data_IF_568148931922
#
_entry.id   IF_568148931922
#
_cell.length_a   1.000
_cell.length_b   1.000
_cell.length_c   1.000
_cell.angle_alpha   90.00
_cell.angle_beta   90.00
_cell.angle_gamma   90.00
#
_symmetry.space_group_name_H-M   'P 1'
#
loop_
_entity.id
_entity.type
_entity.pdbx_description
1 polymer ?
#
# COMPACT_ATOMS: atom_id res chain seq x y z
N UNK A 1 21.39 10.23 -12.39
CA UNK A 1 20.47 11.76 -12.41
C UNK A 1 19.95 12.30 -11.37
N UNK A 2 19.50 13.42 -11.34
CA UNK A 2 18.51 13.99 -10.40
C UNK A 2 17.63 14.71 -11.21
N UNK A 3 16.26 13.78 -10.71
CA UNK A 3 14.91 14.03 -11.32
C UNK A 3 14.59 14.56 -10.55
N UNK A 4 13.93 16.05 -10.87
CA UNK A 4 12.52 16.96 -10.73
C UNK A 4 11.21 15.61 -10.57
N UNK A 5 10.88 16.17 -8.80
CA UNK A 5 9.42 15.62 -8.88
C UNK A 5 8.43 15.84 -9.28
N UNK A 6 8.01 17.28 -10.05
CA UNK A 6 7.53 17.81 -11.00
C UNK A 6 7.53 16.86 -12.56
N UNK A 7 8.33 16.00 -12.34
CA UNK A 7 8.21 14.91 -13.80
C UNK A 7 7.22 14.13 -13.29
N UNK A 8 6.68 14.07 -12.35
CA UNK A 8 5.56 12.95 -11.99
C UNK A 8 4.12 13.22 -11.39
N UNK A 9 3.59 15.12 -11.65
CA UNK A 9 2.83 15.84 -12.02
C UNK A 9 2.05 15.55 -13.25
N UNK A 10 0.90 15.03 -13.36
CA UNK A 10 0.18 14.82 -14.54
C UNK A 10 -1.21 15.07 -13.74
N UNK A 11 -2.14 15.11 -15.31
CA UNK A 11 -3.94 15.85 -14.52
C UNK A 11 -4.29 14.33 -14.79
N UNK A 12 -4.60 14.22 -13.56
CA UNK A 12 -5.93 13.05 -13.32
C UNK A 12 -7.07 13.09 -12.87
N UNK A 13 -8.13 13.09 -13.77
CA UNK A 13 -9.47 13.66 -14.03
C UNK A 13 -10.03 13.23 -12.54
N UNK A 14 -10.92 14.28 -12.08
CA UNK A 14 -12.23 13.48 -10.81
C UNK A 14 -12.20 12.00 -11.17
N UNK A 15 -13.07 12.09 -12.35
CA UNK A 15 -14.06 11.11 -12.41
C UNK A 15 -13.12 9.59 -13.11
N UNK A 16 -12.07 9.64 -13.63
CA UNK A 16 -11.00 8.79 -13.40
C UNK A 16 -10.61 8.12 -11.99
N UNK A 17 -10.82 8.68 -10.80
CA UNK A 17 -10.89 7.81 -9.47
C UNK A 17 -11.87 7.28 -8.90
N UNK A 18 -11.70 5.82 -9.45
CA UNK A 18 -12.63 4.81 -8.64
C UNK A 18 -13.41 4.94 -7.32
N UNK A 19 -14.80 5.37 -7.02
CA UNK A 19 -15.10 6.09 -5.87
C UNK A 19 -15.35 4.74 -4.73
N UNK A 20 -15.70 3.72 -5.51
CA UNK A 20 -16.33 2.53 -5.04
C UNK A 20 -15.69 1.08 -5.65
N UNK A 21 -15.58 0.13 -4.56
CA UNK A 21 -15.02 -0.98 -5.35
C UNK A 21 -15.79 -1.59 -6.37
N UNK A 22 -15.36 -2.38 -7.12
CA UNK A 22 -15.69 -3.33 -7.93
C UNK A 22 -16.47 -4.01 -7.05
N UNK A 23 -17.72 -4.53 -7.63
CA UNK A 23 -18.84 -5.65 -7.05
C UNK A 23 -18.25 -7.00 -7.12
N UNK A 24 -17.48 -7.10 -8.31
CA UNK A 24 -16.66 -8.60 -8.33
C UNK A 24 -15.14 -7.97 -9.06
N UNK A 25 -14.35 -8.33 -7.85
CA UNK A 25 -13.12 -7.79 -7.85
C UNK A 25 -12.47 -7.97 -9.37
N UNK A 26 -12.08 -9.16 -9.70
CA UNK A 26 -12.14 -9.49 -10.90
C UNK A 26 -12.77 -9.09 -12.52
N UNK A 27 -13.99 -8.07 -12.06
CA UNK A 27 -14.29 -7.06 -13.05
C UNK A 27 -13.47 -5.94 -13.55
N UNK A 28 -13.04 -5.71 -13.06
CA UNK A 28 -11.47 -4.74 -13.22
C UNK A 28 -10.78 -5.10 -14.04
N UNK A 29 -10.46 -3.96 -15.05
CA UNK A 29 -9.43 -3.97 -15.78
C UNK A 29 -7.38 -4.20 -16.13
N UNK A 30 -7.18 -4.90 -16.28
CA UNK A 30 -5.90 -5.17 -16.79
C UNK A 30 -5.05 -4.68 -18.01
N UNK A 31 -4.37 -3.56 -17.38
CA UNK A 31 -3.61 -3.23 -18.67
C UNK A 31 -1.93 -3.83 -18.99
N UNK A 32 -2.03 -4.55 -19.76
CA UNK A 32 -0.21 -4.88 -20.00
C UNK A 32 0.45 -4.06 -20.70
N UNK A 33 1.38 -3.19 -20.03
CA UNK A 33 1.79 -2.00 -20.16
C UNK A 33 2.98 -2.40 -21.57
N UNK A 34 3.32 -3.19 -21.67
CA UNK A 34 4.33 -3.39 -23.47
C UNK A 34 3.11 -3.23 -24.70
N UNK A 35 2.02 -4.07 -24.82
CA UNK A 35 1.51 -4.23 -25.83
C UNK A 35 0.06 -3.03 -25.81
N UNK A 36 -0.09 -2.46 -24.63
CA UNK A 36 -1.26 -1.30 -24.65
C UNK A 36 -2.36 -2.29 -24.56
N UNK A 37 -2.23 -3.74 -24.44
CA UNK A 37 -3.38 -4.48 -24.45
C UNK A 37 -4.35 -4.42 -23.00
N UNK A 38 -5.91 -4.20 -23.04
CA UNK A 38 -6.66 -4.10 -22.00
C UNK A 38 -7.46 -5.51 -22.00
N UNK A 39 -7.09 -6.15 -21.06
CA UNK A 39 -8.27 -7.07 -20.46
C UNK A 39 -8.96 -7.20 -19.57
N UNK A 40 -10.13 -8.25 -19.04
CA UNK A 40 -10.85 -7.81 -17.70
C UNK A 40 -9.21 -8.93 -16.83
N UNK A 41 -9.76 -8.29 -15.89
CA UNK A 41 -8.58 -8.88 -14.63
C UNK A 41 -9.07 -10.60 -14.41
N UNK A 42 -10.39 -10.69 -14.24
CA UNK A 42 -10.95 -12.50 -14.49
C UNK A 42 -9.93 -13.28 -15.42
N UNK A 43 -9.16 -12.95 -16.43
CA UNK A 43 -8.34 -13.38 -17.45
C UNK A 43 -6.55 -13.13 -16.76
N UNK A 44 -6.35 -13.31 -15.89
CA UNK A 44 -4.98 -12.55 -15.60
C UNK A 44 -3.96 -14.17 -15.43
N UNK A 45 -4.89 -15.49 -15.54
CA UNK A 45 -4.38 -16.54 -15.30
C UNK A 45 -4.03 -17.27 -17.04
N UNK A 46 -4.75 -16.42 -17.84
CA UNK A 46 -4.30 -16.58 -19.25
C UNK A 46 -3.27 -16.09 -19.81
N UNK A 47 -2.49 -14.92 -19.36
CA UNK A 47 -1.15 -14.42 -19.81
C UNK A 47 -0.18 -15.01 -19.51
N UNK A 48 -0.63 -15.98 -18.11
CA UNK A 48 0.64 -16.38 -17.94
C UNK A 48 1.13 -17.95 -18.94
N UNK A 49 2.48 -17.08 -19.13
CA UNK A 49 2.34 -18.29 -20.40
C UNK A 49 3.54 -19.63 -19.76
N UNK A 50 4.16 -19.61 -18.76
CA UNK A 50 4.97 -20.51 -18.21
C UNK A 50 4.80 -20.25 -16.49
N UNK A 51 5.36 -21.90 -15.84
CA UNK A 51 4.99 -21.74 -14.17
C UNK A 51 5.91 -20.56 -13.94
N UNK A 52 5.06 -19.74 -12.96
CA UNK A 52 5.88 -18.38 -12.59
C UNK A 52 5.68 -18.66 -10.39
N UNK A 53 6.62 -17.90 -10.18
CA UNK A 53 5.83 -17.85 -8.83
C UNK A 53 5.60 -16.00 -8.85
N UNK A 54 4.85 -16.19 -7.55
CA UNK A 54 3.66 -14.97 -7.08
C UNK A 54 3.76 -14.47 -6.14
N UNK A 55 4.44 -13.42 -5.79
CA UNK A 55 4.51 -13.05 -4.03
C UNK A 55 3.58 -11.62 -3.86
N UNK A 56 2.79 -11.76 -2.85
CA UNK A 56 1.98 -11.30 -2.55
C UNK A 56 2.05 -10.27 -0.80
N UNK A 57 1.64 -9.33 -0.69
CA UNK A 57 1.75 -8.79 0.14
C UNK A 57 0.56 -9.30 1.16
N UNK A 58 0.59 -9.53 2.49
CA UNK A 58 -0.43 -10.24 2.97
C UNK A 58 -0.78 -9.22 4.29
N UNK A 59 -0.48 -8.09 4.52
CA UNK A 59 -0.69 -7.28 5.51
C UNK A 59 -1.55 -6.49 5.72
N UNK A 60 -2.71 -7.13 6.51
CA UNK A 60 -3.93 -6.59 7.08
C UNK A 60 -4.01 -5.36 7.42
N UNK A 61 -4.74 -4.58 6.89
CA UNK A 61 -5.41 -3.11 7.22
C UNK A 61 -6.18 -3.34 8.51
N UNK A 62 -6.04 -2.55 10.01
CA UNK A 62 -6.20 -2.46 11.44
C UNK A 62 -7.20 -1.54 11.36
N UNK A 63 -8.20 -1.46 12.04
CA UNK A 63 -9.54 -0.03 12.40
C UNK A 63 -8.66 0.56 13.25
N UNK A 64 -7.56 1.26 12.87
CA UNK A 64 -6.34 2.40 13.68
C UNK A 64 -7.04 3.99 13.35
N UNK A 65 -8.66 4.06 13.12
CA UNK A 65 -8.72 5.37 13.20
C UNK A 65 -10.22 5.35 13.79
N UNK A 66 -9.57 6.22 15.21
CA UNK A 66 -10.83 6.31 15.66
C UNK A 66 -11.86 7.79 16.05
N UNK A 67 -13.09 7.95 15.33
CA UNK A 67 -13.34 9.42 15.81
C UNK A 67 -14.26 8.91 17.00
N UNK A 68 -14.19 10.16 17.99
CA UNK A 68 -15.47 10.29 19.21
C UNK A 68 -15.11 11.50 19.34
N UNK A 69 -16.13 11.87 20.35
CA UNK A 69 -16.44 13.20 20.89
C UNK A 69 -15.92 13.40 21.91
N UNK A 70 -15.40 14.41 22.81
CA UNK A 70 -14.98 14.97 23.96
C UNK A 70 -16.12 14.99 24.86
N UNK A 71 -16.05 14.71 26.03
CA UNK A 71 -17.30 15.27 27.10
C UNK A 71 -17.47 16.37 27.46
N UNK A 72 -16.20 17.49 26.79
CA UNK A 72 -16.29 18.88 26.85
C UNK A 72 -17.03 19.50 25.05
N UNK A 73 -17.43 18.60 24.50
CA UNK A 73 -17.61 18.76 23.20
C UNK A 73 -17.27 18.74 21.95
N UNK A 74 -17.17 19.04 20.84
CA UNK A 74 -16.39 19.02 19.68
C UNK A 74 -15.78 17.54 19.45
N UNK A 75 -15.66 17.31 18.17
CA UNK A 75 -15.26 16.03 17.23
C UNK A 75 -13.54 15.91 18.03
N UNK A 76 -12.97 14.96 17.89
CA UNK A 76 -11.88 14.69 18.17
C UNK A 76 -11.56 13.09 17.18
N UNK A 77 -10.42 13.22 16.47
CA UNK A 77 -9.69 11.70 15.61
C UNK A 77 -8.45 11.40 15.90
N UNK A 78 -8.58 10.27 16.65
CA UNK A 78 -7.21 9.29 16.61
C UNK A 78 -6.68 8.69 15.48
N UNK A 79 -5.57 8.92 15.21
CA UNK A 79 -5.41 7.65 13.95
C UNK A 79 -4.23 7.17 14.53
N UNK A 80 -4.20 6.10 14.97
CA UNK A 80 -3.04 4.75 15.31
C UNK A 80 -2.34 4.64 14.29
N UNK A 81 -0.54 4.92 14.18
CA UNK A 81 0.52 4.97 13.43
C UNK A 81 1.44 3.33 13.88
N UNK A 82 1.79 3.44 15.17
CA UNK A 82 2.30 2.38 15.80
C UNK A 82 1.55 1.99 17.13
N UNK A 83 1.74 1.09 17.53
CA UNK A 83 1.40 0.57 19.40
C UNK A 83 2.69 0.17 19.71
N UNK A 84 3.23 0.89 20.77
CA UNK A 84 4.83 0.90 21.50
C UNK A 84 4.54 -0.21 22.64
N UNK A 85 3.28 0.16 23.52
CA UNK A 85 2.79 -1.34 24.31
C UNK A 85 1.08 -1.40 24.39
N UNK A 86 0.84 -1.88 25.43
CA UNK A 86 -0.54 -2.23 25.95
C UNK A 86 -1.65 -0.90 25.57
N UNK A 87 -0.79 0.34 26.45
CA UNK A 87 -1.59 1.29 26.72
C UNK A 87 -1.42 2.93 25.89
N UNK A 88 0.11 2.36 25.29
CA UNK A 88 0.96 3.66 24.50
C UNK A 88 0.77 3.11 23.17
N UNK A 89 0.15 4.51 22.18
CA UNK A 89 0.61 4.27 20.61
C UNK A 89 1.26 5.86 20.13
N UNK A 90 2.09 5.53 19.20
CA UNK A 90 2.12 6.83 18.29
C UNK A 90 1.11 7.06 17.38
N UNK A 91 0.24 8.17 17.25
CA UNK A 91 -0.99 8.34 16.71
C UNK A 91 -0.67 9.92 16.18
N UNK A 92 -1.24 10.53 14.93
CA UNK A 92 -1.80 11.65 14.63
C UNK A 92 -3.60 12.13 15.36
N UNK A 93 -2.85 13.27 15.65
CA UNK A 93 -4.74 13.39 16.28
C UNK A 93 -4.84 14.62 15.56
N UNK A 94 -6.75 14.97 15.41
CA UNK A 94 -6.94 15.73 14.55
C UNK A 94 -8.21 16.03 15.84
N UNK A 95 -7.84 17.63 16.25
CA UNK A 95 -8.77 18.30 16.93
C UNK A 95 -8.54 19.39 17.21
N UNK A 96 -9.48 20.41 17.49
CA UNK A 96 -9.77 21.92 17.40
C UNK A 96 -8.86 22.93 18.57
N UNK A 97 -8.44 21.53 19.48
CA UNK A 97 -7.79 22.37 20.82
C UNK A 97 -6.12 22.51 20.38
N UNK A 98 -5.59 23.29 21.41
CA UNK A 98 -4.09 23.14 21.31
C UNK A 98 -3.69 21.53 22.02
N UNK A 99 -2.59 21.39 21.03
CA UNK A 99 -1.93 20.08 21.33
C UNK A 99 -0.88 19.83 22.00
N UNK A 100 -0.78 19.90 24.03
CA UNK A 100 0.28 20.08 24.13
C UNK A 100 0.62 18.74 24.74
N UNK A 101 1.84 18.73 25.44
CA UNK A 101 2.20 17.64 26.05
C UNK A 101 1.32 17.75 27.77
N UNK A 102 1.04 16.56 28.08
CA UNK A 102 0.18 16.31 29.79
C UNK A 102 -1.22 16.97 29.39
N UNK A 103 -2.06 17.10 28.13
CA UNK A 103 -3.00 17.72 27.79
C UNK A 103 -3.57 16.27 27.57
N UNK A 104 -5.10 16.06 28.71
CA UNK A 104 -5.63 14.70 29.08
C UNK A 104 -7.11 15.13 28.01
N UNK A 105 -7.23 14.15 27.77
CA UNK A 105 -8.76 14.37 26.71
C UNK A 105 -9.91 13.40 27.43
N UNK A 106 -10.80 13.67 27.94
CA UNK A 106 -12.02 13.09 28.42
C UNK A 106 -13.32 12.56 26.81
N UNK A 107 -13.49 11.59 26.51
CA UNK A 107 -14.00 11.35 25.46
C UNK A 107 -15.42 10.27 26.64
N UNK A 108 -16.11 9.74 25.66
CA UNK A 108 -17.63 8.67 25.71
C UNK A 108 -16.84 7.37 26.54
N UNK A 109 -16.00 6.69 25.26
CA UNK A 109 -15.47 5.75 25.44
C UNK A 109 -14.48 5.41 26.07
N UNK A 110 -13.49 6.62 26.19
CA UNK A 110 -11.93 6.24 26.87
C UNK A 110 -11.05 7.39 27.20
N UNK A 111 -9.98 7.49 27.57
CA UNK A 111 -9.41 8.88 28.22
C UNK A 111 -8.12 8.67 27.66
N UNK A 112 -7.48 9.88 26.91
CA UNK A 112 -5.83 9.54 26.92
C UNK A 112 -4.92 10.82 27.30
N UNK A 113 -4.18 11.00 26.98
CA UNK A 113 -2.98 11.59 27.33
C UNK A 113 -2.10 11.69 26.81
N UNK A 114 -1.46 12.89 25.88
CA UNK A 114 -0.50 13.63 25.19
C UNK A 114 1.05 13.35 25.98
N UNK A 115 1.79 12.20 26.12
CA UNK A 115 2.87 12.00 26.59
C UNK A 115 4.32 12.80 25.83
N UNK A 116 4.17 12.38 24.46
CA UNK A 116 5.50 13.09 23.50
C UNK A 116 4.65 13.99 22.29
N UNK A 117 5.20 14.70 21.93
CA UNK A 117 5.05 15.59 20.54
C UNK A 117 6.43 15.41 19.56
N UNK A 118 6.29 14.30 18.77
CA UNK A 118 7.35 14.44 17.93
C UNK A 118 7.10 14.16 15.97
N UNK A 119 7.82 15.24 15.43
CA UNK A 119 7.49 14.83 13.83
C UNK A 119 5.91 14.95 13.66
N UNK A 120 4.92 15.91 14.19
CA UNK A 120 3.84 15.65 14.00
C UNK A 120 2.68 14.86 14.18
N UNK A 121 3.38 14.07 15.16
CA UNK A 121 2.54 12.94 15.51
C UNK A 121 2.88 13.09 17.45
N UNK A 122 2.37 12.38 17.98
CA UNK A 122 2.15 12.31 19.39
C UNK A 122 1.88 10.98 19.99
N UNK A 123 3.03 10.96 20.74
CA UNK A 123 2.96 9.62 21.98
C UNK A 123 1.29 10.04 23.14
N UNK A 124 0.86 9.23 22.37
CA UNK A 124 -0.65 9.31 23.24
C UNK A 124 -0.83 7.84 24.33
N UNK A 125 -0.71 8.24 25.73
CA UNK A 125 -1.45 6.91 27.23
C UNK A 125 -2.95 6.86 26.86
N UNK A 126 -3.45 5.89 27.11
CA UNK A 126 -5.02 5.69 26.90
C UNK A 126 -4.98 4.80 28.60
N UNK A 127 -6.48 5.09 28.78
CA UNK A 127 -6.82 4.24 29.86
C UNK A 127 -7.33 2.59 29.81
N UNK A 128 -7.82 2.63 28.44
CA UNK A 128 -7.78 1.04 27.48
C UNK A 128 -7.00 0.73 27.27
N UNK A 129 -6.34 -0.85 26.76
CA UNK A 129 -5.92 -1.53 26.09
C UNK A 129 -6.08 -1.09 24.54
N UNK A 130 -4.85 -1.06 24.06
CA UNK A 130 -4.98 0.09 22.83
C UNK A 130 -5.77 -1.06 21.33
N UNK A 131 -5.52 -2.70 21.46
CA UNK A 131 -6.39 -3.96 21.13
C UNK A 131 -8.25 -3.82 20.91
N UNK A 132 -8.39 -3.72 22.34
CA UNK A 132 -9.71 -3.23 22.83
C UNK A 132 -10.21 -1.89 22.10
N UNK A 133 -9.50 -1.02 21.74
CA UNK A 133 -9.55 0.35 21.49
C UNK A 133 -9.85 0.13 19.58
N UNK A 134 -8.49 -0.22 19.06
CA UNK A 134 -9.46 -0.91 17.75
C UNK A 134 -10.07 -1.70 17.69
N UNK A 135 -10.49 -2.75 18.69
CA UNK A 135 -11.94 -3.63 17.81
C UNK A 135 -12.99 -2.72 18.12
N UNK A 136 -13.21 -2.07 19.48
CA UNK A 136 -14.56 -1.84 19.57
C UNK A 136 -15.08 -0.03 19.49
N UNK A 137 -13.96 0.37 18.83
CA UNK A 137 -14.15 1.99 18.11
C UNK A 137 -13.24 2.09 16.91
N UNK A 138 -12.77 1.57 16.57
CA UNK A 138 -11.53 1.46 15.25
C UNK A 138 -12.28 1.57 14.25
N UNK A 139 -12.16 2.48 12.73
CA UNK A 139 -12.42 2.45 11.64
C UNK A 139 -11.84 2.13 11.03
N UNK A 140 -12.05 1.31 9.65
CA UNK A 140 -11.01 1.04 8.54
C UNK A 140 -10.35 2.59 8.33
N UNK A 141 -9.10 3.04 7.86
CA UNK A 141 -9.00 4.18 7.18
C UNK A 141 -8.93 4.03 5.90
N UNK A 142 -9.95 4.64 5.40
CA UNK A 142 -9.93 4.83 3.83
C UNK A 142 -9.04 5.82 2.93
N UNK A 143 -8.62 5.43 2.28
CA UNK A 143 -7.64 6.79 1.73
C UNK A 143 -8.21 8.12 1.78
N UNK A 144 -7.49 9.17 1.61
CA UNK A 144 -7.99 10.70 1.57
C UNK A 144 -9.09 11.17 0.12
N UNK A 145 -9.23 10.29 -0.66
CA UNK A 145 -9.51 10.41 -1.99
C UNK A 145 -10.56 9.30 -2.26
N UNK A 146 -11.08 8.79 -1.45
CA UNK A 146 -12.00 8.01 -1.64
C UNK A 146 -13.03 8.53 -0.52
N UNK A 147 -14.19 8.92 -0.55
CA UNK A 147 -15.47 9.59 -0.11
C UNK A 147 -15.75 8.23 1.62
N UNK A 148 -15.75 8.87 2.31
CA UNK A 148 -15.92 7.50 3.85
C UNK A 148 -17.07 7.50 3.54
N UNK A 149 -17.33 5.94 3.71
CA UNK A 149 -18.64 5.16 3.57
C UNK A 149 -17.99 3.67 3.61
N UNK A 150 -18.77 3.29 5.47
CA UNK A 150 -18.44 2.35 5.92
C UNK A 150 -18.76 0.60 5.61
N UNK A 151 -19.93 0.79 4.66
CA UNK A 151 -19.96 -0.02 3.18
C UNK A 151 -18.64 -0.39 2.34
N UNK A 152 -17.54 0.18 2.39
CA UNK A 152 -16.65 -0.11 1.86
C UNK A 152 -15.58 -0.67 2.32
N UNK A 153 -15.24 -0.42 4.29
CA UNK A 153 -14.49 -1.37 4.75
C UNK A 153 -14.29 -2.68 4.55
N UNK A 154 -15.05 -3.48 4.32
CA UNK A 154 -15.47 -4.67 3.76
C UNK A 154 -14.51 -5.30 2.88
N UNK A 155 -14.24 -4.10 1.99
CA UNK A 155 -13.23 -4.33 0.53
C UNK A 155 -11.80 -4.05 0.78
N UNK A 156 -11.47 -2.94 2.10
CA UNK A 156 -10.05 -2.60 2.02
C UNK A 156 -9.37 -3.77 2.51
N UNK A 157 -9.61 -4.83 2.41
CA UNK A 157 -9.01 -6.10 2.97
C UNK A 157 -8.43 -7.08 1.81
N UNK A 158 -7.63 -7.56 0.98
CA UNK A 158 -7.37 -8.86 0.33
C UNK A 158 -7.89 -10.00 0.96
N UNK A 159 -8.36 -10.89 0.20
CA UNK A 159 -8.71 -11.78 0.59
C UNK A 159 -8.20 -12.99 1.38
N UNK A 160 -6.59 -12.74 0.99
CA UNK A 160 -5.56 -13.50 1.84
C UNK A 160 -5.03 -12.79 3.14
N UNK A 161 -5.48 -11.45 3.17
CA UNK A 161 -5.19 -10.59 4.52
C UNK A 161 -4.99 -11.56 5.79
N UNK A 162 -3.43 -11.26 6.32
CA UNK A 162 -3.55 -12.32 7.48
C UNK A 162 -2.06 -12.26 8.52
N UNK A 163 -2.35 -11.62 9.57
CA UNK A 163 -1.23 -10.55 10.49
C UNK A 163 -0.80 -9.35 9.58
N UNK A 164 -0.03 -8.84 10.39
CA UNK A 164 0.68 -7.27 9.83
C UNK A 164 -0.10 -6.16 10.99
N UNK A 165 0.25 -5.16 10.62
CA UNK A 165 -0.15 -4.09 10.75
C UNK A 165 -0.32 -2.84 9.70
N UNK A 166 -0.80 -2.95 9.12
CA UNK A 166 -0.72 -1.91 8.20
C UNK A 166 -2.12 -0.96 8.37
N UNK A 167 -1.92 0.43 7.78
CA UNK A 167 -2.58 1.80 7.73
C UNK A 167 -3.47 1.95 6.23
N UNK A 168 -3.02 0.95 5.30
CA UNK A 168 -3.13 1.25 4.24
C UNK A 168 -3.10 -0.44 3.41
N UNK A 169 -4.33 -0.44 2.48
CA UNK A 169 -4.24 -1.79 2.22
C UNK A 169 -3.00 -2.09 0.97
N UNK A 170 -2.46 -3.01 0.76
CA UNK A 170 -1.85 -3.35 -0.19
C UNK A 170 -3.04 -3.37 -1.65
N UNK A 171 -2.97 -2.36 -2.31
CA UNK A 171 -4.77 -1.99 -2.97
C UNK A 171 -3.92 -3.46 -4.58
N UNK A 172 -2.95 -3.71 -4.72
CA UNK A 172 -3.01 -4.34 -6.11
C UNK A 172 -3.73 -6.10 -5.64
N UNK A 173 -3.73 -5.88 -4.52
CA UNK A 173 -4.28 -7.76 -4.48
C UNK A 173 -5.63 -7.73 -4.03
N UNK A 174 -6.15 -6.13 -4.14
CA UNK A 174 -7.89 -6.37 -4.40
C UNK A 174 -8.65 -6.63 -5.40
N UNK A 175 -7.91 -7.06 -6.49
CA UNK A 175 -8.43 -7.52 -7.73
C UNK A 175 -8.44 -9.26 -7.57
N UNK A 176 -7.75 -9.70 -6.83
CA UNK A 176 -7.87 -11.30 -6.30
C UNK A 176 -8.55 -11.65 -5.65
N UNK A 177 -9.43 -12.72 -6.27
CA UNK A 177 -10.60 -13.17 -5.51
C UNK A 177 -9.96 -14.53 -4.89
N UNK A 178 -10.68 -15.65 -4.25
CA UNK A 178 -9.73 -16.96 -3.75
C UNK A 178 -10.09 -17.94 -4.68
N UNK A 179 -10.89 -17.65 -5.70
CA UNK A 179 -11.25 -18.74 -7.22
C UNK A 179 -9.70 -18.48 -7.97
N UNK A 180 -10.10 -17.07 -8.10
CA UNK A 180 -8.26 -16.19 -9.02
C UNK A 180 -7.18 -17.35 -8.42
N UNK A 181 -6.98 -16.90 -7.32
CA UNK A 181 -5.68 -17.36 -6.52
C UNK A 181 -5.89 -18.78 -6.47
N UNK A 182 -6.83 -19.59 -6.39
CA UNK A 182 -6.55 -20.93 -6.82
C UNK A 182 -6.23 -21.46 -8.06
N UNK A 183 -7.06 -21.09 -9.51
CA UNK A 183 -6.49 -21.32 -10.50
C UNK A 183 -5.31 -21.24 -10.73
N UNK A 184 -4.88 -19.94 -10.03
CA UNK A 184 -3.24 -19.98 -10.49
C UNK A 184 -2.35 -20.74 -9.60
N UNK A 185 -2.64 -21.32 -8.60
CA UNK A 185 -2.06 -22.02 -7.83
C UNK A 185 -2.01 -23.72 -8.71
N UNK A 186 -2.78 -23.52 -9.75
CA UNK A 186 -2.61 -25.04 -10.18
C UNK A 186 -1.33 -25.46 -10.74
N UNK A 187 -1.01 -24.25 -11.62
CA UNK A 187 0.38 -24.03 -12.13
C UNK A 187 1.93 -23.23 -11.51
N UNK A 188 1.37 -22.55 -10.97
CA UNK A 188 2.55 -21.77 -10.18
C UNK A 188 2.47 -21.71 -8.67
N UNK A 189 3.36 -21.43 -8.48
CA UNK A 189 3.61 -21.11 -6.86
C UNK A 189 3.24 -19.38 -6.15
N UNK A 190 2.21 -19.34 -5.19
CA UNK A 190 2.28 -18.64 -4.25
C UNK A 190 2.88 -17.96 -3.36
N UNK A 191 3.29 -17.48 -3.38
CA UNK A 191 4.16 -17.01 -1.56
C UNK A 191 3.62 -15.58 -0.70
N UNK A 192 2.95 -15.79 0.76
CA UNK A 192 2.61 -14.49 1.13
C UNK A 192 4.13 -14.13 2.10
N UNK A 193 4.49 -12.45 1.45
CA UNK A 193 4.90 -11.63 2.65
C UNK A 193 4.56 -10.69 3.56
N UNK A 194 5.11 -9.95 4.47
CA UNK A 194 4.38 -9.14 5.29
C UNK A 194 5.26 -7.56 4.84
N UNK A 195 4.48 -6.75 4.34
CA UNK A 195 5.27 -5.27 4.80
C UNK A 195 3.69 -4.60 5.63
N UNK A 196 4.57 -3.90 6.65
CA UNK A 196 3.23 -2.79 7.14
C UNK A 196 3.35 -1.63 6.30
N UNK A 197 2.28 -1.59 5.55
CA UNK A 197 1.96 -0.71 4.77
C UNK A 197 1.52 0.97 6.04
N UNK A 198 2.41 2.07 5.71
CA UNK A 198 2.27 3.23 6.20
C UNK A 198 1.16 4.30 5.65
N UNK A 199 0.81 5.43 6.17
CA UNK A 199 -0.28 6.25 6.16
C UNK A 199 0.97 7.34 4.76
N UNK A 200 2.09 6.69 4.92
CA UNK A 200 2.87 7.90 3.64
C UNK A 200 2.69 7.24 2.60
N UNK A 201 2.19 6.43 1.79
CA UNK A 201 1.92 5.81 0.74
C UNK A 201 0.98 7.04 0.11
N UNK A 202 -0.50 7.94 0.97
CA UNK A 202 -1.08 8.41 0.09
C UNK A 202 -0.53 10.25 0.32
N UNK A 203 1.01 10.48 0.76
CA UNK A 203 1.60 11.46 0.96
C UNK A 203 2.13 12.22 -0.61
N UNK A 204 1.46 13.21 -0.97
CA UNK A 204 2.37 13.78 -2.36
C UNK A 204 4.29 14.07 -2.13
N UNK A 205 4.94 13.75 -2.73
CA UNK A 205 6.15 14.63 -2.83
C UNK A 205 5.93 15.65 -2.72
N UNK A 206 7.11 16.59 -1.73
CA UNK A 206 6.78 18.01 -1.29
C UNK A 206 8.01 18.78 -1.44
N UNK A 207 9.00 18.33 -2.38
CA UNK A 207 10.43 18.27 -2.05
C UNK A 207 10.60 18.45 -3.92
N UNK A 208 12.04 19.23 -3.83
CA UNK A 208 12.01 19.35 -5.59
C UNK A 208 12.73 18.26 -6.33
N UNK A 209 13.34 18.13 -5.59
CA UNK A 209 14.32 17.22 -6.25
C UNK A 209 14.34 15.54 -5.80
N UNK A 210 13.83 14.32 -6.94
CA UNK A 210 13.74 13.05 -6.13
C UNK A 210 14.51 12.20 -4.62
N UNK A 211 15.94 13.00 -5.22
CA UNK A 211 17.17 12.44 -3.92
C UNK A 211 16.45 12.87 -2.79
N UNK A 212 16.01 13.77 -2.78
CA UNK A 212 15.73 14.68 -1.60
C UNK A 212 14.60 14.00 -0.84
N UNK A 213 13.59 13.40 -1.32
CA UNK A 213 12.62 12.69 -0.88
C UNK A 213 13.02 11.29 0.02
N UNK A 214 12.07 11.76 1.30
CA UNK A 214 12.13 10.66 2.37
C UNK A 214 11.33 9.60 1.97
N UNK A 215 11.25 8.62 1.95
CA UNK A 215 9.83 7.59 1.68
C UNK A 215 9.80 7.27 3.32
N UNK A 216 8.42 7.17 4.17
CA UNK A 216 8.41 6.84 5.27
C UNK A 216 9.10 5.14 5.21
N UNK A 217 9.89 4.42 6.69
CA UNK A 217 10.04 3.19 7.14
C UNK A 217 8.64 2.73 7.16
N UNK A 218 8.96 1.29 6.75
CA UNK A 218 7.93 0.33 6.87
C UNK A 218 8.41 -1.12 7.05
N UNK A 219 8.15 -2.20 8.48
CA UNK A 219 8.44 -2.91 8.71
C UNK A 219 7.75 -4.35 7.48
N UNK A 220 9.13 -4.84 7.72
CA UNK A 220 8.78 -6.21 6.73
C UNK A 220 9.17 -7.28 7.10
N UNK A 221 8.45 -8.83 7.00
CA UNK A 221 8.71 -10.10 7.19
C UNK A 221 8.73 -10.65 6.02
N UNK A 222 9.77 -11.87 5.76
CA UNK A 222 9.91 -12.94 4.64
C UNK A 222 9.56 -14.25 5.54
N UNK A 223 9.20 -15.08 5.33
CA UNK A 223 9.52 -16.72 5.95
C UNK A 223 10.88 -17.50 5.11
N UNK A 224 11.64 -17.82 6.03
CA UNK A 224 12.59 -18.43 5.25
C UNK A 224 12.38 -19.39 4.34
N UNK A 225 11.10 -20.18 4.62
CA UNK A 225 10.69 -21.43 3.42
C UNK A 225 10.63 -20.32 1.93
N UNK A 226 9.76 -19.32 2.48
CA UNK A 226 9.33 -18.53 1.19
C UNK A 226 10.47 -17.68 0.57
N UNK A 227 11.09 -17.28 1.35
CA UNK A 227 12.73 -16.73 0.62
C UNK A 227 13.28 -17.57 -0.12
N UNK A 228 13.66 -18.43 0.61
CA UNK A 228 14.10 -20.02 -0.52
C UNK A 228 13.47 -20.39 -1.66
N UNK A 229 12.09 -20.55 -1.63
CA UNK A 229 11.46 -20.42 -3.04
C UNK A 229 11.59 -19.59 -4.20
N UNK A 230 11.93 -18.02 -3.60
CA UNK A 230 12.15 -16.79 -4.34
C UNK A 230 13.64 -17.20 -5.22
N UNK A 231 14.42 -17.62 -3.75
CA UNK A 231 15.83 -17.87 -4.71
C UNK A 231 15.61 -19.39 -5.62
N UNK A 232 14.80 -20.01 -5.81
CA UNK A 232 14.83 -21.33 -6.50
C UNK A 232 14.48 -21.09 -7.26
N UNK A 233 13.48 -19.77 -7.81
CA UNK A 233 12.77 -19.47 -9.16
C UNK A 233 14.13 -18.64 -9.76
N UNK A 234 14.80 -17.94 -9.00
CA UNK A 234 15.85 -16.99 -9.55
C UNK A 234 16.98 -18.26 -10.49
N UNK A 235 17.34 -19.24 -9.57
CA UNK A 235 18.21 -20.10 -9.87
C UNK A 235 17.35 -20.96 -11.51
N UNK A 236 16.49 -20.86 -11.20
CA UNK A 236 15.60 -22.09 -12.11
C UNK A 236 14.98 -20.84 -13.62
N UNK A 237 15.42 -19.74 -13.50
CA UNK A 237 15.23 -18.39 -14.70
C UNK A 237 13.69 -18.81 -14.29
N UNK A 238 12.35 -18.97 -13.46
CA UNK A 238 11.31 -19.06 -13.48
C UNK A 238 10.65 -17.33 -12.82
N UNK A 239 9.72 -17.05 -13.81
CA UNK A 239 9.45 -15.45 -13.99
C UNK A 239 8.99 -15.23 -12.68
N UNK A 240 9.92 -14.17 -12.02
CA UNK A 240 8.49 -14.30 -10.95
C UNK A 240 7.68 -12.48 -10.68
N UNK A 241 6.56 -12.81 -10.27
CA UNK A 241 5.71 -11.66 -10.05
C UNK A 241 5.52 -11.49 -8.85
N UNK A 242 5.39 -9.80 -8.67
CA UNK A 242 5.39 -8.65 -7.52
C UNK A 242 4.06 -8.74 -7.54
N UNK A 243 3.19 -8.87 -6.39
CA UNK A 243 1.67 -7.69 -6.54
C UNK A 243 1.43 -6.69 -5.67
N UNK A 244 1.62 -5.81 -6.48
CA UNK A 244 2.35 -4.80 -5.55
C UNK A 244 3.35 -3.80 -5.52
N UNK A 245 3.29 -2.28 -5.00
CA UNK A 245 4.68 -2.05 -5.14
C UNK A 245 5.54 -2.60 -3.82
N UNK A 246 4.57 -3.08 -2.71
CA UNK A 246 5.28 -2.96 -1.38
C UNK A 246 6.00 -4.62 -1.65
N UNK A 247 5.19 -5.42 -2.20
CA UNK A 247 5.91 -6.73 -2.22
C UNK A 247 7.36 -6.57 -3.03
N UNK A 248 7.60 -5.79 -3.89
CA UNK A 248 8.42 -5.24 -5.07
C UNK A 248 9.43 -4.94 -4.07
N UNK A 249 9.01 -3.45 -3.08
CA UNK A 249 10.06 -3.20 -2.08
C UNK A 249 10.26 -3.86 -0.93
N UNK A 250 9.59 -4.89 -0.45
CA UNK A 250 10.01 -6.07 0.57
C UNK A 250 11.18 -7.06 0.04
N UNK A 251 10.79 -7.33 -1.10
CA UNK A 251 11.72 -8.73 -1.49
C UNK A 251 13.16 -8.31 -2.05
N UNK A 252 13.17 -6.85 -2.55
CA UNK A 252 14.13 -6.00 -3.01
C UNK A 252 15.47 -5.59 -1.77
N UNK A 253 14.79 -5.13 -0.56
CA UNK A 253 15.09 -4.95 0.39
C UNK A 253 15.74 -6.03 1.12
N UNK A 254 14.69 -7.28 1.14
CA UNK A 254 15.27 -8.11 1.98
C UNK A 254 16.91 -9.31 1.17
N UNK A 255 16.67 -8.59 0.13
CA UNK A 255 17.40 -9.29 -0.80
C UNK A 255 18.90 -8.51 -0.84
N UNK A 256 19.07 -7.16 -0.60
CA UNK A 256 19.74 -6.24 -0.70
C UNK A 256 20.54 -6.19 0.99
N UNK A 257 19.88 -5.87 1.58
CA UNK A 257 20.07 -6.33 3.15
C UNK A 257 20.60 -7.67 3.94
N UNK A 258 20.27 -8.92 3.08
CA UNK A 258 20.79 -9.98 3.25
C UNK A 258 19.76 -10.37 4.44
N UNK A 259 18.58 -9.64 4.66
CA UNK A 259 17.89 -9.84 6.10
C UNK A 259 16.26 -10.18 5.88
N UNK A 260 15.78 -11.38 6.14
CA UNK A 260 14.41 -11.80 6.04
C UNK A 260 13.18 -10.55 6.93
N UNK A 261 13.73 -9.45 7.60
CA UNK A 261 12.70 -8.85 8.35
C UNK A 261 13.80 -7.66 8.76
N UNK A 262 12.88 -6.71 9.11
CA UNK A 262 13.45 -5.29 9.42
C UNK A 262 12.67 -4.19 9.07
N UNK A 263 13.11 -3.11 8.90
CA UNK A 263 12.59 -1.68 8.35
C UNK A 263 13.20 -1.45 7.06
N UNK A 264 11.80 -1.03 6.31
CA UNK A 264 12.19 -0.81 4.76
C UNK A 264 12.09 0.74 4.47
N UNK A 265 13.28 1.52 4.17
CA UNK A 265 13.04 2.98 3.91
C UNK A 265 13.31 2.83 2.09
N UNK A 266 13.40 1.80 1.68
CA UNK A 266 13.57 0.99 0.49
C UNK A 266 13.16 2.34 -0.61
N UNK A 267 13.70 3.29 -1.30
CA UNK A 267 13.20 4.01 -2.51
C UNK A 267 13.76 3.74 -3.73
N UNK A 268 12.78 3.11 -4.45
CA UNK A 268 13.24 2.77 -5.70
C UNK A 268 13.17 3.85 -6.87
N UNK A 269 14.18 4.55 -7.55
CA UNK A 269 13.98 5.48 -8.46
C UNK A 269 14.37 4.87 -9.91
N UNK A 270 14.03 5.83 -10.73
CA UNK A 270 14.21 5.30 -12.45
C UNK A 270 15.49 4.85 -12.49
N UNK A 271 17.21 5.05 -11.54
CA UNK A 271 17.89 4.51 -11.92
C UNK A 271 18.37 2.73 -11.07
N UNK A 272 17.35 2.62 -9.96
CA UNK A 272 17.62 1.79 -9.12
C UNK A 272 17.36 0.28 -9.67
N UNK A 273 18.22 -0.70 -9.93
CA UNK A 273 18.53 -1.82 -10.50
C UNK A 273 17.59 -2.84 -9.45
N UNK A 274 17.05 -3.58 -10.26
CA UNK A 274 15.68 -4.63 -9.51
C UNK A 274 16.13 -5.98 -9.86
N UNK A 275 16.24 -6.72 -8.92
CA UNK A 275 17.20 -8.09 -8.56
C UNK A 275 16.62 -9.19 -8.45
N UNK A 276 15.12 -9.21 -8.39
CA UNK A 276 14.38 -10.01 -7.50
C UNK A 276 13.12 -10.45 -8.84
N UNK A 277 12.01 -9.40 -9.18
CA UNK A 277 11.06 -9.34 -9.66
C UNK A 277 11.07 -9.36 -11.37
N UNK A 278 10.11 -9.76 -12.03
CA UNK A 278 11.02 -9.87 -13.57
C UNK A 278 9.12 -8.96 -13.73
N UNK A 279 8.11 -9.18 -12.98
CA UNK A 279 7.08 -8.45 -13.19
C UNK A 279 6.15 -7.68 -12.14
N UNK A 280 5.99 -6.72 -12.48
CA UNK A 280 5.22 -5.97 -11.08
C UNK A 280 4.13 -5.46 -11.95
N UNK A 281 2.77 -6.05 -10.70
CA UNK A 281 1.41 -5.81 -11.13
C UNK A 281 1.34 -4.82 -9.78
N UNK A 282 0.85 -3.63 -10.24
CA UNK A 282 0.09 -2.43 -9.65
C UNK A 282 -1.17 -1.73 -10.07
N UNK A 283 -1.73 -0.70 -9.11
CA UNK A 283 -2.77 -0.03 -9.94
C UNK A 283 -2.26 1.31 -10.37
N UNK A 284 -2.55 2.12 -10.69
CA UNK A 284 -2.20 3.65 -10.93
C UNK A 284 -2.48 4.67 -9.95
N UNK A 285 -1.29 5.06 -10.28
CA UNK A 285 -1.28 6.08 -8.63
C UNK A 285 -1.29 7.34 -9.33
N UNK A 286 -1.37 8.00 -7.83
CA UNK A 286 -1.82 9.59 -7.94
C UNK A 286 -0.25 10.40 -8.29
N UNK A 287 -1.04 11.98 -8.96
CA UNK A 287 -0.26 12.60 -9.58
C UNK A 287 0.50 13.15 -7.89
N UNK A 288 2.07 13.19 -8.03
CA UNK A 288 3.56 14.07 -7.28
C UNK A 288 3.53 12.21 -5.92
N UNK A 289 2.54 11.21 -6.71
CA UNK A 289 3.34 10.13 -5.45
C UNK A 289 4.86 9.40 -5.92
N UNK A 290 5.42 9.22 -4.43
CA UNK A 290 6.59 8.61 -4.81
C UNK A 290 6.13 6.92 -5.23
N UNK A 291 5.20 6.32 -5.63
CA UNK A 291 5.58 5.39 -6.41
C UNK A 291 5.07 5.56 -8.07
N UNK A 292 5.21 6.91 -8.86
CA UNK A 292 5.13 7.04 -9.67
C UNK A 292 6.89 6.66 -10.05
N UNK A 293 7.65 6.52 -8.99
CA UNK A 293 9.56 6.43 -9.57
C UNK A 293 9.29 4.80 -9.51
N UNK A 294 8.73 4.14 -9.02
CA UNK A 294 8.55 2.86 -9.39
C UNK A 294 7.83 2.42 -10.87
N UNK A 295 6.94 3.08 -11.09
CA UNK A 295 6.52 3.09 -12.59
C UNK A 295 7.63 3.75 -13.82
N UNK A 296 8.24 4.62 -13.60
CA UNK A 296 9.34 5.13 -14.40
C UNK A 296 10.68 4.22 -14.24
N UNK A 297 10.70 3.84 -13.20
CA UNK A 297 11.69 2.62 -12.97
C UNK A 297 11.95 1.72 -14.12
N UNK A 298 10.18 0.99 -13.88
CA UNK A 298 10.03 -0.55 -14.55
C UNK A 298 9.84 0.16 -16.19
N UNK A 299 9.00 1.01 -16.53
CA UNK A 299 8.62 1.47 -17.86
C UNK A 299 9.33 2.32 -18.35
N UNK A 300 9.89 3.19 -17.82
CA UNK A 300 10.92 4.41 -18.68
C UNK A 300 10.53 5.80 -19.08
N UNK A 301 10.83 6.53 -19.59
CA UNK A 301 10.92 7.86 -19.69
C UNK A 301 9.46 7.72 -20.27
N UNK A 302 8.80 6.97 -20.99
CA UNK A 302 7.49 7.28 -21.64
C UNK A 302 6.14 6.88 -20.18
N UNK A 303 6.95 6.61 -19.25
CA UNK A 303 5.28 6.45 -18.34
C UNK A 303 4.11 6.94 -18.01
N UNK A 304 4.31 8.49 -18.57
CA UNK A 304 3.57 9.50 -18.69
C UNK A 304 2.28 9.34 -19.70
N UNK A 305 3.02 8.43 -20.91
CA UNK A 305 2.19 8.16 -22.11
C UNK A 305 1.45 7.27 -21.63
N UNK A 306 1.61 6.40 -21.17
CA UNK A 306 0.90 5.05 -20.82
C UNK A 306 0.03 5.36 -19.53
N UNK A 307 0.10 6.39 -18.92
CA UNK A 307 -1.08 6.93 -18.08
C UNK A 307 -2.11 7.85 -18.52
N UNK A 308 -1.52 8.80 -20.00
CA UNK A 308 -2.56 9.22 -20.70
C UNK A 308 -3.60 8.47 -21.81
N UNK A 309 -3.03 7.71 -22.00
CA UNK A 309 -3.40 6.37 -22.58
C UNK A 309 -4.62 5.86 -21.38
N UNK A 310 -3.69 5.20 -20.19
CA UNK A 310 -5.07 4.74 -19.32
C UNK A 310 -6.17 5.66 -19.12
N UNK A 311 -6.06 6.98 -19.23
CA UNK A 311 -7.14 7.99 -19.24
C UNK A 311 -7.72 7.79 -19.76
N UNK A 312 -7.21 7.97 -21.63
CA UNK A 312 -8.52 8.03 -22.46
C UNK A 312 -9.09 6.73 -22.75
N UNK A 313 -8.32 5.62 -22.39
CA UNK A 313 -9.24 4.32 -22.64
C UNK A 313 -10.16 3.95 -21.65
N UNK A 314 -10.31 4.97 -20.37
CA UNK A 314 -11.43 5.16 -19.53
C UNK A 314 -11.41 4.05 -18.28
N UNK A 315 -9.72 3.77 -18.19
CA UNK A 315 -9.30 2.96 -17.08
C UNK A 315 -9.44 3.69 -15.74
N UNK A 316 -9.56 2.74 -14.78
CA UNK A 316 -10.05 4.01 -13.33
C UNK A 316 -8.56 4.01 -12.51
N UNK A 317 -8.30 4.98 -11.82
CA UNK A 317 -7.67 5.09 -10.91
C UNK A 317 -7.36 4.92 -9.28
N UNK A 318 -6.33 4.35 -8.88
CA UNK A 318 -6.11 4.37 -6.77
C UNK A 318 -6.51 3.19 -6.91
N UNK A 319 -7.01 3.44 -5.45
CA UNK A 319 -7.37 2.05 -4.07
C UNK A 319 -8.02 1.08 -5.67
N UNK A 320 -9.52 1.79 -5.54
CA UNK A 320 -10.55 0.95 -6.02
C UNK A 320 -10.60 0.79 -7.61
N UNK A 321 -9.39 1.26 -8.26
CA UNK A 321 -9.23 1.56 -9.51
C UNK A 321 -8.91 0.17 -10.46
N UNK A 322 -8.24 0.11 -11.76
CA UNK A 322 -7.80 -0.44 -12.60
C UNK A 322 -6.35 -0.98 -12.08
N UNK A 323 -5.82 -2.44 -12.87
CA UNK A 323 -4.79 -2.66 -12.49
C UNK A 323 -3.54 -2.24 -14.14
N UNK A 324 -2.39 -2.03 -14.04
CA UNK A 324 -1.38 -2.42 -14.68
C UNK A 324 -0.26 -3.44 -14.56
N UNK A 325 -0.22 -4.06 -15.16
CA UNK A 325 1.55 -5.02 -15.23
C UNK A 325 2.44 -4.62 -16.15
N UNK A 326 3.73 -4.66 -15.75
CA UNK A 326 4.74 -4.10 -16.24
C UNK A 326 5.41 -5.21 -16.33
N UNK A 327 6.76 -5.65 -17.24
CA UNK A 327 7.80 -6.41 -17.61
C UNK A 327 9.00 -5.29 -16.67
N UNK A 328 9.77 -5.81 -15.97
CA UNK A 328 10.73 -5.62 -15.73
C UNK A 328 11.90 -5.92 -16.55
N UNK A 329 12.83 -5.32 -17.84
CA UNK A 329 13.66 -5.70 -18.30
C UNK A 329 15.10 -5.32 -17.75
N UNK A 330 15.95 -6.34 -17.84
CA UNK A 330 17.22 -6.92 -17.21
C UNK A 330 18.17 -5.22 -17.66
#
# INVERSE_FOLDING_TARGET
>A
MSYHTKLYDYDLPPNSINQNPYRHPEDSSLLIAESKKIIKFDNFDSIISQPSLFIFNSSKVRNVRIVTNKLSGGSIEVFILNIIDEFNARCLLRSSDKKLIGKKYNTKNFNFEICDIYDGSYLLNFDISIEKLIDEDGLIPLPPYIKDDQSKYKYYNNVYASGGFSVASPTAGLHFTKDLLNKLNIKNEIIFINLDVNIGTFKPMQVEKLNDHKIHSENYSIKKADFKKIEQAKNKNKPIYTIGTTSLRAVETAFLNNSLSGVTDYFIKPDTQIHISDYLLTNFHAPMSSLLSIVHNVYGDNWNHLYDYAIESGLKFLSFGDAVLFKIDE
#
